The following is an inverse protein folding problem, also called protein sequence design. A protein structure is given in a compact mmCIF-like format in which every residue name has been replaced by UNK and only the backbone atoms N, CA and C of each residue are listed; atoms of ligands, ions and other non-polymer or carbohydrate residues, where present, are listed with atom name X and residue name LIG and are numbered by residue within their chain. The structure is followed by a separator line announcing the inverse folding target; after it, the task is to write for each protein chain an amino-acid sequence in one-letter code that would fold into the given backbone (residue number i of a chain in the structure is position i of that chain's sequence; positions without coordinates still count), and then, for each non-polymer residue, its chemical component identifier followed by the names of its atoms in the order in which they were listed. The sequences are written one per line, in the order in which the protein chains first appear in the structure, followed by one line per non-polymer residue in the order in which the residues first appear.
data_IF_364456704946
#
_entry.id   IF_364456704946
#
_cell.length_a   1.000
_cell.length_b   1.000
_cell.length_c   1.000
_cell.angle_alpha   90.00
_cell.angle_beta   90.00
_cell.angle_gamma   90.00
#
_symmetry.space_group_name_H-M   'P 1'
#
loop_
_entity.id
_entity.type
_entity.pdbx_description
1 polymer ?
#
# COMPACT_ATOMS: atom_id res chain seq x y z
N UNK A 1 8.76 6.46 -27.49
CA UNK A 1 9.64 6.14 -26.26
C UNK A 1 8.38 7.07 -24.76
N UNK A 2 8.05 6.46 -24.22
CA UNK A 2 7.73 7.32 -22.73
C UNK A 2 8.52 7.23 -21.61
N UNK A 3 8.17 7.85 -20.72
CA UNK A 3 8.29 7.51 -19.31
C UNK A 3 7.30 8.27 -18.18
N UNK A 4 6.90 7.64 -17.12
CA UNK A 4 5.80 8.24 -16.50
C UNK A 4 5.88 7.61 -14.92
N UNK A 5 5.82 8.54 -14.17
CA UNK A 5 6.03 7.96 -12.73
C UNK A 5 4.88 8.60 -12.24
N UNK A 6 4.02 8.02 -10.89
CA UNK A 6 2.94 8.17 -10.23
C UNK A 6 3.71 8.20 -8.53
N UNK A 7 3.83 9.15 -7.65
CA UNK A 7 3.92 8.86 -6.61
C UNK A 7 2.26 9.84 -5.91
N UNK A 8 2.12 8.73 -4.78
CA UNK A 8 0.57 9.33 -3.63
C UNK A 8 1.16 8.84 -2.29
N UNK A 9 0.83 9.99 -1.42
CA UNK A 9 1.43 9.08 0.33
C UNK A 9 -0.40 9.71 0.79
N UNK A 10 -0.45 9.04 1.66
CA UNK A 10 -1.54 9.05 2.45
C UNK A 10 -1.37 8.92 4.07
N UNK A 11 -2.34 9.16 5.20
CA UNK A 11 -2.60 9.23 6.11
C UNK A 11 -3.66 8.39 6.18
N UNK A 12 -3.74 7.76 7.43
CA UNK A 12 -4.66 6.67 7.95
C UNK A 12 -5.07 7.02 9.53
N UNK A 13 -5.86 7.64 10.01
CA UNK A 13 -6.20 8.16 11.50
C UNK A 13 -6.86 7.10 12.32
N UNK A 14 -7.42 5.79 11.89
CA UNK A 14 -7.76 4.86 12.81
C UNK A 14 -7.73 3.43 11.73
N UNK A 15 -7.30 2.58 12.27
CA UNK A 15 -7.34 1.03 12.11
C UNK A 15 -7.66 -0.11 13.20
N UNK A 16 -7.42 -1.39 12.76
CA UNK A 16 -7.83 -1.96 13.57
C UNK A 16 -6.63 -4.04 13.08
N UNK A 17 -6.26 -3.35 13.79
CA UNK A 17 -5.38 -5.17 13.89
C UNK A 17 -5.58 -6.04 14.76
N UNK A 18 -6.58 -7.22 14.45
CA UNK A 18 -6.44 -8.30 14.96
C UNK A 18 -5.24 -9.44 15.13
N UNK A 19 -4.68 -9.60 15.95
CA UNK A 19 -4.14 -10.38 16.31
C UNK A 19 -4.51 -11.80 16.96
N UNK A 20 -4.30 -12.79 15.64
CA UNK A 20 -5.17 -13.90 16.40
C UNK A 20 -4.19 -15.24 16.68
N UNK A 21 -3.82 -15.03 17.89
CA UNK A 21 -2.90 -16.25 17.94
C UNK A 21 -4.16 -17.94 18.28
N UNK A 22 -3.94 -18.39 17.47
CA UNK A 22 -4.15 -19.59 17.11
C UNK A 22 -3.47 -20.69 18.18
N UNK A 23 -3.32 -20.92 19.52
CA UNK A 23 -3.23 -21.61 20.84
C UNK A 23 -4.39 -21.73 21.60
N UNK A 24 -4.85 -23.01 22.53
CA UNK A 24 -5.20 -22.88 23.32
C UNK A 24 -4.76 -22.57 24.57
N UNK A 25 -5.91 -21.76 25.43
CA UNK A 25 -6.98 -20.81 25.22
C UNK A 25 -6.48 -19.66 23.64
N UNK A 26 -7.42 -19.66 23.07
CA UNK A 26 -7.73 -18.77 22.13
C UNK A 26 -7.64 -17.80 22.55
N UNK A 27 -6.23 -16.58 22.52
CA UNK A 27 -6.09 -15.37 22.81
C UNK A 27 -6.48 -14.44 21.54
N UNK A 28 -7.35 -13.27 21.55
CA UNK A 28 -7.35 -12.52 20.46
C UNK A 28 -6.79 -10.60 21.23
N UNK A 29 -5.73 -10.53 20.30
CA UNK A 29 -4.99 -9.41 21.20
C UNK A 29 -5.43 -8.43 19.71
N UNK A 30 -6.22 -7.44 20.45
CA UNK A 30 -6.91 -6.51 19.45
C UNK A 30 -5.90 -5.48 20.00
N UNK A 31 -5.20 -4.89 18.58
CA UNK A 31 -4.33 -3.37 18.61
C UNK A 31 -4.97 -2.48 18.14
N UNK A 32 -5.32 -1.64 19.13
CA UNK A 32 -5.57 0.07 17.34
C UNK A 32 -4.27 0.29 16.73
N UNK A 33 -4.91 0.72 15.82
CA UNK A 33 -3.99 1.11 14.90
C UNK A 33 -3.55 2.44 14.77
N UNK A 34 -3.29 3.53 15.38
CA UNK A 34 -3.53 4.78 15.33
C UNK A 34 -2.04 5.36 14.41
N UNK A 35 -2.51 6.19 13.55
CA UNK A 35 -1.27 7.20 12.71
C UNK A 35 -0.61 6.51 11.73
N UNK A 36 -1.51 5.51 10.91
CA UNK A 36 -0.36 4.72 10.17
C UNK A 36 0.21 5.70 8.64
N UNK A 37 0.69 5.54 8.18
CA UNK A 37 0.86 5.94 6.98
C UNK A 37 1.18 4.88 5.98
N UNK A 38 0.76 5.35 4.62
CA UNK A 38 1.13 4.71 3.07
C UNK A 38 1.80 5.55 2.11
N UNK A 39 2.91 5.38 1.35
CA UNK A 39 3.46 5.67 0.41
C UNK A 39 3.42 4.88 -0.53
N UNK A 40 3.31 4.97 -1.56
CA UNK A 40 3.24 4.73 -3.14
C UNK A 40 3.74 5.06 -4.07
N UNK A 41 5.01 4.54 -4.72
CA UNK A 41 5.62 4.99 -6.53
C UNK A 41 5.08 4.16 -7.02
N UNK A 42 4.89 4.46 -8.19
CA UNK A 42 5.11 3.91 -9.75
C UNK A 42 5.74 4.10 -10.70
N UNK A 43 6.94 4.03 -11.68
CA UNK A 43 7.65 3.99 -12.41
C UNK A 43 7.48 3.18 -13.59
N UNK A 44 7.26 3.50 -14.50
CA UNK A 44 6.40 3.09 -15.88
C UNK A 44 7.27 3.69 -16.96
N UNK A 45 7.99 2.89 -17.36
CA UNK A 45 8.55 3.10 -19.12
C UNK A 45 8.02 2.46 -20.27
N UNK A 46 8.01 3.22 -21.44
CA UNK A 46 6.89 2.00 -22.63
C UNK A 46 7.49 2.75 -23.75
N UNK A 47 6.81 1.90 -24.90
CA UNK A 47 7.11 2.36 -26.34
C UNK A 47 5.59 2.53 -27.39
N UNK A 48 5.57 3.68 -27.57
CA UNK A 48 4.63 3.41 -28.67
C UNK A 48 4.86 2.93 -29.94
N UNK A 49 3.99 1.71 -30.37
CA UNK A 49 4.45 1.16 -31.55
C UNK A 49 3.89 1.87 -32.74
N UNK A 50 1.91 2.49 -32.31
CA UNK A 50 1.27 2.76 -33.16
C UNK A 50 0.80 4.34 -32.46
N UNK A 51 1.41 5.19 -33.41
CA UNK A 51 1.21 6.80 -32.98
C UNK A 51 0.40 7.58 -33.99
N UNK A 52 -1.15 7.94 -34.09
CA UNK A 52 -1.66 8.61 -34.83
C UNK A 52 -2.02 10.12 -34.42
N UNK A 53 -2.70 11.02 -34.93
CA UNK A 53 -2.85 12.41 -34.45
C UNK A 53 -3.76 12.09 -33.25
N UNK A 54 -4.61 11.18 -32.96
CA UNK A 54 -5.29 11.02 -31.96
C UNK A 54 -5.47 9.72 -30.90
N UNK A 55 -4.41 9.04 -31.16
CA UNK A 55 -4.42 7.58 -30.71
C UNK A 55 -3.07 7.50 -30.65
N UNK A 56 -2.61 6.63 -29.58
CA UNK A 56 -0.97 5.95 -29.58
C UNK A 56 -1.17 4.69 -28.87
N UNK A 57 -1.39 3.62 -29.77
CA UNK A 57 -1.12 1.99 -29.11
C UNK A 57 0.23 1.61 -28.61
N UNK A 58 0.43 1.62 -27.37
CA UNK A 58 1.84 1.12 -26.83
C UNK A 58 2.22 0.10 -25.79
N UNK A 59 3.14 -0.47 -25.58
CA UNK A 59 3.60 -1.37 -24.47
C UNK A 59 4.45 -0.58 -23.19
N UNK A 60 4.51 -1.00 -22.11
CA UNK A 60 4.84 -0.72 -20.68
C UNK A 60 5.27 -1.19 -20.12
N UNK A 61 6.55 -1.23 -19.08
CA UNK A 61 6.98 -1.97 -18.33
C UNK A 61 6.87 -1.35 -16.96
N UNK A 62 7.02 -1.36 -16.11
CA UNK A 62 7.16 -0.68 -14.81
C UNK A 62 6.89 -1.40 -13.44
N UNK A 63 7.68 -0.74 -12.89
CA UNK A 63 7.76 -0.94 -11.06
C UNK A 63 7.12 -0.06 -10.09
N UNK A 64 6.32 -1.09 -9.32
CA UNK A 64 5.30 -0.47 -8.21
C UNK A 64 5.89 -0.65 -7.02
N UNK A 65 6.31 -0.06 -5.92
CA UNK A 65 6.25 0.40 -4.85
C UNK A 65 5.80 0.57 -3.36
N UNK A 66 5.61 -0.11 -2.87
CA UNK A 66 4.21 0.47 -1.76
C UNK A 66 4.63 0.45 -0.33
N UNK A 67 4.95 1.01 0.11
CA UNK A 67 5.24 1.29 1.97
C UNK A 67 4.04 1.47 2.63
N UNK A 68 3.51 0.80 3.40
CA UNK A 68 3.09 0.57 4.65
C UNK A 68 3.56 0.81 6.41
N UNK A 69 3.41 1.66 6.65
CA UNK A 69 3.49 2.10 8.01
C UNK A 69 2.83 1.87 9.07
N UNK A 70 2.80 0.70 9.84
CA UNK A 70 1.67 0.06 10.56
C UNK A 70 2.48 0.74 11.80
N UNK A 71 1.73 1.56 13.04
CA UNK A 71 1.80 2.13 14.28
C UNK A 71 0.84 1.43 15.24
N UNK A 72 1.50 0.46 15.99
CA UNK A 72 0.52 -0.42 17.18
C UNK A 72 0.15 0.01 18.60
N UNK A 73 -0.64 0.77 18.84
CA UNK A 73 -0.93 1.30 19.96
C UNK A 73 -1.49 -0.10 20.73
N UNK A 74 -0.44 -0.84 21.83
CA UNK A 74 -0.72 -1.72 22.30
C UNK A 74 -1.58 -1.28 23.82
N UNK A 75 -2.93 -1.71 23.14
CA UNK A 75 -3.63 -1.81 24.62
C UNK A 75 -3.41 -3.31 25.22
N UNK A 76 -2.79 -3.53 26.52
CA UNK A 76 -2.66 -5.07 26.94
C UNK A 76 -4.25 -5.38 27.31
N UNK A 77 -5.11 -5.38 26.98
CA UNK A 77 -6.44 -6.26 27.53
C UNK A 77 -6.26 -7.21 28.00
N UNK A 78 -5.66 -7.29 29.66
CA UNK A 78 -5.17 -8.41 30.30
C UNK A 78 -7.23 -8.54 30.87
N UNK A 79 -7.37 -10.03 30.97
CA UNK A 79 -8.82 -10.45 31.48
C UNK A 79 -8.55 -12.04 31.97
#
# INVERSE_FOLDING_TARGET
MFLKSNLGTGRFNKGNSNDQDWGTPYVNTKSGESNGRFTYYTADAGYDFLRGANYKVGGFIGWTYYEQELRLDRVCTDR
#
